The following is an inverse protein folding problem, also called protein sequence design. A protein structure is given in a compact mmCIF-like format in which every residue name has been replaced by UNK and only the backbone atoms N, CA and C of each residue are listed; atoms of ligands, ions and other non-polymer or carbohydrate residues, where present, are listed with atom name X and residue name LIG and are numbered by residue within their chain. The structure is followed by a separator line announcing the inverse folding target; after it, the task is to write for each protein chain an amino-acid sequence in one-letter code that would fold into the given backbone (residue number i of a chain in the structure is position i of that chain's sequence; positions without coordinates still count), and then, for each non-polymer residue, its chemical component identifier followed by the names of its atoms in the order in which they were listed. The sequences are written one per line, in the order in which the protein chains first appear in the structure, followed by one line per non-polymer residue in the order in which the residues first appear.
data_IF_305776930976
#
_entry.id   IF_305776930976
#
_cell.length_a   1.000
_cell.length_b   1.000
_cell.length_c   1.000
_cell.angle_alpha   90.00
_cell.angle_beta   90.00
_cell.angle_gamma   90.00
#
_symmetry.space_group_name_H-M   'P 1'
#
loop_
_entity.id
_entity.type
_entity.pdbx_description
1 polymer ?
#
# COMPACT_ATOMS: atom_id res chain seq x y z
N UNK A 1 -61.27 -10.39 35.63
CA UNK A 1 -60.14 -9.00 35.14
C UNK A 1 -59.15 -9.33 35.15
N UNK A 2 -58.10 -10.36 35.64
CA UNK A 2 -56.98 -10.81 35.65
C UNK A 2 -56.50 -11.40 34.10
N UNK A 3 -57.40 -12.39 33.55
CA UNK A 3 -57.27 -13.19 32.45
C UNK A 3 -57.69 -12.35 31.29
N UNK A 4 -57.86 -11.12 30.64
CA UNK A 4 -57.75 -10.25 29.53
C UNK A 4 -56.59 -9.65 30.04
N UNK A 5 -55.29 -9.33 31.04
CA UNK A 5 -54.18 -8.62 30.89
C UNK A 5 -53.71 -9.63 30.50
N UNK A 6 -53.55 -10.92 31.03
CA UNK A 6 -52.56 -12.44 30.83
C UNK A 6 -52.66 -12.56 28.95
N UNK A 7 -53.58 -12.18 28.85
CA UNK A 7 -53.76 -12.49 27.25
C UNK A 7 -53.09 -11.21 25.97
N UNK A 8 -53.23 -10.38 26.73
CA UNK A 8 -52.63 -9.05 26.35
C UNK A 8 -51.37 -9.00 26.30
N UNK A 9 -50.82 -9.56 27.35
CA UNK A 9 -49.42 -9.70 27.55
C UNK A 9 -48.17 -11.13 26.87
N UNK A 10 -48.94 -11.54 26.52
CA UNK A 10 -48.63 -13.00 25.84
C UNK A 10 -48.60 -12.32 23.99
N UNK A 11 -49.69 -11.82 23.44
CA UNK A 11 -49.34 -11.01 22.53
C UNK A 11 -48.23 -10.36 21.96
N UNK A 12 -48.10 -9.32 23.17
CA UNK A 12 -46.66 -8.87 22.77
C UNK A 12 -45.32 -9.03 22.99
N UNK A 13 -45.29 -10.39 23.51
CA UNK A 13 -43.90 -11.35 22.97
C UNK A 13 -43.79 -12.07 22.11
N UNK A 14 -44.38 -11.73 20.42
CA UNK A 14 -43.92 -12.09 19.73
C UNK A 14 -41.79 -12.25 20.01
N UNK A 15 -41.34 -13.28 20.24
CA UNK A 15 -39.54 -12.65 20.60
C UNK A 15 -39.18 -12.35 19.11
N UNK A 16 -38.83 -11.46 18.85
CA UNK A 16 -38.04 -10.63 17.78
C UNK A 16 -37.52 -11.54 17.10
N UNK A 17 -36.64 -12.52 17.90
CA UNK A 17 -36.38 -13.81 16.77
C UNK A 17 -37.32 -14.72 16.17
N UNK A 18 -38.80 -14.70 16.54
CA UNK A 18 -39.73 -15.49 15.92
C UNK A 18 -40.08 -14.42 14.43
N UNK A 19 -40.19 -13.43 14.91
CA UNK A 19 -40.59 -12.39 13.67
C UNK A 19 -39.58 -12.19 12.46
N UNK A 20 -38.43 -12.45 13.30
CA UNK A 20 -36.87 -12.25 12.58
C UNK A 20 -37.02 -13.46 11.13
N UNK A 21 -37.44 -14.79 11.88
CA UNK A 21 -37.88 -16.06 11.59
C UNK A 21 -39.33 -16.01 10.01
N UNK A 22 -39.75 -15.44 10.43
CA UNK A 22 -41.22 -15.42 9.42
C UNK A 22 -40.50 -14.23 8.51
N UNK A 23 -40.24 -12.98 8.70
CA UNK A 23 -39.31 -12.05 7.46
C UNK A 23 -38.52 -12.62 6.34
N UNK A 24 -37.88 -13.44 7.43
CA UNK A 24 -36.18 -14.00 6.14
C UNK A 24 -37.19 -15.59 5.46
N UNK A 25 -38.36 -16.26 6.22
CA UNK A 25 -38.83 -16.79 5.36
C UNK A 25 -39.67 -16.65 3.94
N UNK A 26 -39.89 -15.18 4.63
CA UNK A 26 -41.35 -14.45 3.17
C UNK A 26 -40.12 -13.57 2.40
N UNK A 27 -38.85 -13.92 2.67
CA UNK A 27 -38.09 -12.97 1.53
C UNK A 27 -38.51 -14.27 0.29
N UNK A 28 -38.22 -13.96 -1.00
CA UNK A 28 -38.38 -14.26 -2.21
C UNK A 28 -37.52 -14.72 -3.14
N UNK A 29 -37.06 -16.03 -3.08
CA UNK A 29 -35.43 -17.07 -3.23
C UNK A 29 -34.90 -16.06 -4.21
N UNK A 30 -35.60 -15.87 -4.87
CA UNK A 30 -35.25 -15.42 -6.28
C UNK A 30 -34.64 -13.66 -5.89
N UNK A 31 -34.85 -12.93 -5.08
CA UNK A 31 -34.53 -11.61 -4.55
C UNK A 31 -33.12 -11.97 -3.72
N UNK A 32 -32.93 -12.60 -2.96
CA UNK A 32 -31.81 -13.33 -2.13
C UNK A 32 -30.68 -13.54 -3.56
N UNK A 33 -30.97 -14.07 -4.41
CA UNK A 33 -29.85 -15.06 -5.21
C UNK A 33 -29.66 -13.70 -6.30
N UNK A 34 -30.53 -12.82 -6.65
CA UNK A 34 -30.06 -11.30 -7.22
C UNK A 34 -29.37 -10.55 -6.47
N UNK A 35 -29.13 -10.33 -5.02
CA UNK A 35 -28.44 -9.72 -3.78
C UNK A 35 -26.89 -10.55 -4.01
N UNK A 36 -27.33 -11.73 -4.47
CA UNK A 36 -25.57 -12.66 -3.90
C UNK A 36 -25.27 -12.07 -5.15
N UNK A 37 -25.92 -11.93 -6.40
CA UNK A 37 -25.10 -12.07 -7.96
C UNK A 37 -24.85 -10.92 -7.88
N UNK A 38 -25.71 -9.72 -7.73
CA UNK A 38 -24.91 -8.40 -7.59
C UNK A 38 -23.52 -7.98 -6.55
N UNK A 39 -24.07 -8.28 -5.25
CA UNK A 39 -22.74 -8.40 -4.70
C UNK A 39 -21.21 -9.08 -4.89
N UNK A 40 -21.58 -10.27 -5.77
CA UNK A 40 -20.57 -10.77 -6.68
C UNK A 40 -19.92 -10.39 -7.51
N UNK A 41 -20.59 -9.57 -8.65
CA UNK A 41 -20.47 -8.80 -9.80
C UNK A 41 -19.49 -7.87 -8.72
N UNK A 42 -19.85 -7.07 -7.63
CA UNK A 42 -18.68 -5.53 -7.73
C UNK A 42 -17.06 -6.28 -6.66
N UNK A 43 -16.83 -7.58 -6.94
CA UNK A 43 -15.31 -8.12 -6.38
C UNK A 43 -14.44 -8.08 -7.83
N UNK A 44 -15.18 -7.28 -8.86
CA UNK A 44 -13.78 -7.10 -9.88
C UNK A 44 -13.02 -6.10 -9.61
N UNK A 45 -12.14 -6.31 -9.19
CA UNK A 45 -10.55 -5.58 -8.50
C UNK A 45 -10.30 -4.81 -9.32
N UNK A 46 -10.21 -3.43 -10.03
CA UNK A 46 -10.05 -2.34 -10.97
C UNK A 46 -8.28 -2.31 -10.14
N UNK A 47 -7.45 -2.70 -10.76
CA UNK A 47 -5.76 -2.59 -10.58
C UNK A 47 -5.22 -1.64 -11.74
N UNK A 48 -4.71 -0.67 -11.58
CA UNK A 48 -4.08 -0.09 -13.00
C UNK A 48 -3.40 -1.34 -13.46
N UNK A 49 -2.96 -1.27 -14.80
CA UNK A 49 -2.59 -2.69 -15.81
C UNK A 49 -1.22 -2.25 -15.57
N UNK A 50 -1.03 -0.63 -15.48
CA UNK A 50 0.41 -0.68 -15.29
C UNK A 50 1.01 -0.66 -14.22
N UNK A 51 0.59 -0.59 -13.13
CA UNK A 51 0.85 -0.74 -12.15
C UNK A 51 1.61 -2.22 -12.00
N UNK A 52 2.68 -2.57 -11.37
CA UNK A 52 3.61 -4.17 -11.51
C UNK A 52 3.35 -4.65 -10.15
N UNK A 53 4.42 -3.65 -9.26
CA UNK A 53 4.39 -3.68 -7.56
C UNK A 53 3.74 -2.47 -6.96
N UNK A 54 2.99 -2.44 -5.45
CA UNK A 54 3.08 -1.72 -4.96
C UNK A 54 2.88 -2.07 -3.46
N UNK A 55 4.39 -2.09 -3.25
CA UNK A 55 4.44 -2.71 -2.07
C UNK A 55 4.99 -1.93 -0.68
N UNK A 56 4.49 -1.63 0.42
CA UNK A 56 5.21 -0.93 1.47
C UNK A 56 5.72 -1.60 2.70
N UNK A 57 7.11 -1.30 3.07
CA UNK A 57 7.52 -1.56 4.52
C UNK A 57 7.21 -0.72 5.15
N UNK A 58 6.73 -1.13 6.83
CA UNK A 58 6.31 -0.25 7.91
C UNK A 58 7.44 -0.42 9.22
N UNK A 59 7.86 0.45 9.33
CA UNK A 59 9.09 0.45 10.39
C UNK A 59 8.40 0.63 11.91
N UNK A 60 9.18 -0.53 12.87
CA UNK A 60 8.90 0.09 14.40
C UNK A 60 9.12 1.07 14.83
N UNK A 61 8.80 1.46 16.31
CA UNK A 61 9.34 2.64 16.53
C UNK A 61 10.52 3.20 16.66
N UNK A 62 11.41 2.03 16.39
CA UNK A 62 12.77 2.34 16.36
C UNK A 62 13.47 3.07 15.11
N UNK A 63 12.58 3.12 14.10
CA UNK A 63 12.45 3.65 12.87
C UNK A 63 13.34 2.76 11.72
N UNK A 64 14.24 3.39 11.16
CA UNK A 64 15.00 2.44 10.05
C UNK A 64 16.55 2.30 10.13
N UNK A 65 16.89 1.02 10.03
CA UNK A 65 18.07 0.49 10.98
C UNK A 65 19.40 0.55 9.94
N UNK A 66 20.27 1.02 9.90
CA UNK A 66 21.54 1.14 8.27
C UNK A 66 21.62 -0.08 7.61
N UNK A 67 21.93 -0.74 8.75
CA UNK A 67 22.02 -2.49 8.19
C UNK A 67 21.41 -3.21 8.26
N UNK A 68 20.09 -3.19 7.95
CA UNK A 68 18.94 -3.55 7.63
C UNK A 68 18.46 -3.20 6.31
N UNK A 69 19.05 -3.56 5.00
CA UNK A 69 18.35 -3.32 3.69
C UNK A 69 16.46 -3.76 3.94
N UNK A 70 15.88 -3.14 3.03
CA UNK A 70 14.51 -3.25 2.51
C UNK A 70 14.35 -3.98 1.34
N UNK A 71 13.92 -5.07 1.51
CA UNK A 71 13.85 -6.13 0.35
C UNK A 71 12.23 -6.33 -0.56
N UNK A 72 12.16 -6.09 -1.45
CA UNK A 72 10.87 -6.12 -2.29
C UNK A 72 11.04 -7.25 -3.51
N UNK A 73 10.58 -7.94 -3.44
CA UNK A 73 10.73 -8.98 -4.27
C UNK A 73 9.76 -8.59 -5.74
N UNK A 74 10.49 -8.88 -7.06
CA UNK A 74 9.50 -8.19 -8.05
C UNK A 74 9.52 -9.63 -8.85
N UNK A 75 8.27 -9.77 -9.62
CA UNK A 75 7.92 -10.75 -11.00
C UNK A 75 7.91 -9.49 -12.03
N UNK A 76 9.14 -9.56 -12.98
CA UNK A 76 9.07 -8.96 -14.28
C UNK A 76 8.19 -9.83 -15.28
N UNK A 77 7.09 -9.47 -15.81
CA UNK A 77 6.38 -9.87 -16.70
C UNK A 77 6.78 -9.76 -18.43
N UNK A 78 7.66 -8.39 -18.83
CA UNK A 78 8.17 -8.34 -19.88
C UNK A 78 9.32 -7.36 -20.03
N UNK A 79 10.38 -8.29 -20.00
CA UNK A 79 12.01 -7.60 -20.14
C UNK A 79 12.02 -6.60 -21.20
N UNK A 80 11.39 -6.22 -22.22
CA UNK A 80 11.27 -6.00 -23.51
C UNK A 80 10.92 -4.12 -23.12
N UNK A 81 10.24 -4.23 -22.13
CA UNK A 81 9.52 -3.06 -21.71
C UNK A 81 10.46 -2.07 -20.17
N UNK A 82 10.49 -0.89 -20.82
CA UNK A 82 11.19 0.25 -19.87
C UNK A 82 10.21 0.14 -18.44
N UNK A 83 10.60 0.46 -17.03
CA UNK A 83 9.64 0.45 -16.16
C UNK A 83 10.15 1.97 -15.25
N UNK A 84 9.43 2.42 -14.50
CA UNK A 84 9.69 3.36 -13.92
C UNK A 84 9.39 2.93 -12.10
N UNK A 85 10.38 3.26 -11.40
CA UNK A 85 10.40 2.47 -10.23
C UNK A 85 10.30 3.94 -9.23
N UNK A 86 9.43 4.09 -8.36
CA UNK A 86 9.08 4.97 -7.21
C UNK A 86 9.48 4.54 -6.27
N UNK A 87 10.00 5.29 -5.37
CA UNK A 87 9.81 5.23 -3.56
C UNK A 87 9.09 6.16 -3.10
N UNK A 88 8.19 5.59 -2.21
CA UNK A 88 7.19 6.33 -1.59
C UNK A 88 7.92 6.23 0.13
N UNK A 89 8.37 7.88 0.48
CA UNK A 89 8.67 7.66 1.84
C UNK A 89 7.87 8.35 2.45
N UNK A 90 7.83 7.76 3.93
CA UNK A 90 6.33 8.35 4.96
C UNK A 90 7.17 8.84 6.49
N UNK A 91 6.85 9.98 7.04
CA UNK A 91 7.80 9.76 7.74
C UNK A 91 7.40 10.86 8.87
N UNK A 92 7.66 10.93 10.42
CA UNK A 92 6.88 12.19 11.16
C UNK A 92 7.89 13.23 11.50
N UNK A 93 7.35 14.26 12.56
CA UNK A 93 8.24 14.77 12.92
C UNK A 93 9.30 14.49 13.87
N UNK A 94 9.12 13.51 14.40
CA UNK A 94 10.26 13.04 15.05
C UNK A 94 11.74 12.75 14.23
N UNK A 95 11.15 12.56 12.51
CA UNK A 95 12.56 12.75 11.52
C UNK A 95 13.64 14.05 12.23
N UNK A 96 14.49 13.83 11.88
CA UNK A 96 15.24 14.97 12.33
C UNK A 96 16.04 15.89 11.43
N UNK A 97 16.12 15.41 9.87
CA UNK A 97 16.90 15.91 8.30
C UNK A 97 15.42 16.47 7.81
N UNK A 98 16.22 17.42 7.23
CA UNK A 98 15.40 17.66 6.31
C UNK A 98 15.12 17.14 5.12
N UNK A 99 16.20 16.22 4.38
CA UNK A 99 16.34 15.32 3.35
C UNK A 99 17.02 13.82 3.77
N UNK A 100 16.76 13.22 2.99
CA UNK A 100 16.82 11.59 3.43
C UNK A 100 17.54 11.27 2.28
N UNK A 101 18.71 10.45 2.25
CA UNK A 101 19.79 9.93 1.29
C UNK A 101 19.62 8.55 1.43
N UNK A 102 18.92 7.74 0.48
CA UNK A 102 19.22 6.20 0.20
C UNK A 102 19.55 5.76 -1.31
N UNK A 103 19.42 4.46 -0.93
CA UNK A 103 20.72 3.66 -2.27
C UNK A 103 19.34 2.77 -2.55
N UNK A 104 18.68 2.63 -3.77
CA UNK A 104 17.95 1.75 -4.18
C UNK A 104 19.30 0.45 -5.33
N UNK A 105 18.95 -0.67 -5.25
CA UNK A 105 19.90 -1.21 -5.96
C UNK A 105 18.73 -2.46 -6.40
N UNK A 106 19.45 -3.07 -7.91
CA UNK A 106 18.33 -4.02 -8.47
C UNK A 106 19.31 -5.24 -8.34
N UNK A 107 18.46 -6.56 -8.27
CA UNK A 107 19.46 -7.53 -7.92
C UNK A 107 18.56 -8.57 -8.74
N UNK A 108 19.35 -9.17 -9.42
CA UNK A 108 18.83 -10.82 -10.11
C UNK A 108 18.87 -11.67 -9.06
N UNK A 109 17.98 -12.84 -9.81
CA UNK A 109 17.59 -14.07 -9.09
C UNK A 109 19.01 -15.08 -8.21
N UNK A 110 20.63 -14.55 -8.57
CA UNK A 110 21.47 -15.32 -8.54
C UNK A 110 22.25 -14.55 -7.62
N UNK A 111 21.94 -13.14 -6.91
CA UNK A 111 22.33 -12.39 -6.01
C UNK A 111 22.90 -11.54 -6.76
N UNK A 112 23.25 -11.01 -7.89
CA UNK A 112 23.84 -10.13 -9.16
C UNK A 112 23.74 -8.58 -8.76
N UNK A 113 24.19 -7.91 -8.31
CA UNK A 113 23.74 -6.40 -8.23
C UNK A 113 23.46 -5.78 -10.21
N UNK A 114 22.27 -5.57 -10.92
CA UNK A 114 22.55 -5.11 -11.97
C UNK A 114 22.41 -3.66 -12.01
N UNK A 115 22.08 -3.06 -10.79
CA UNK A 115 21.96 -1.34 -11.08
C UNK A 115 22.15 -1.07 -9.15
N UNK A 116 22.78 -0.30 -9.27
CA UNK A 116 23.01 0.26 -7.72
C UNK A 116 22.81 2.18 -8.20
N UNK A 117 22.42 3.04 -7.10
CA UNK A 117 22.13 4.04 -7.49
C UNK A 117 22.30 4.85 -6.12
N UNK A 118 22.50 6.25 -6.23
CA UNK A 118 22.00 7.21 -4.99
C UNK A 118 20.78 8.61 -5.09
N UNK A 119 19.93 8.04 -3.88
CA UNK A 119 18.78 9.17 -4.19
C UNK A 119 18.63 10.03 -3.44
N UNK A 120 18.05 10.72 -3.30
CA UNK A 120 18.23 12.34 -2.76
C UNK A 120 16.35 12.73 -1.78
N UNK A 121 15.98 12.54 -1.04
CA UNK A 121 14.50 12.58 -0.83
C UNK A 121 14.30 14.08 -0.29
N UNK A 122 14.01 15.16 -0.76
CA UNK A 122 13.83 16.21 0.13
C UNK A 122 12.42 16.33 1.06
N UNK A 123 12.21 16.09 2.08
CA UNK A 123 11.37 15.68 2.95
C UNK A 123 10.57 17.00 3.82
N UNK A 124 11.90 18.03 4.37
CA UNK A 124 11.23 19.59 4.79
C UNK A 124 11.79 20.48 4.02
N UNK A 125 11.58 22.05 4.16
CA UNK A 125 11.71 22.75 3.50
C UNK A 125 12.98 23.18 4.70
N UNK A 126 14.31 23.20 4.16
CA UNK A 126 15.47 23.42 4.78
C UNK A 126 15.84 24.86 5.78
N UNK A 127 14.76 25.36 5.07
CA UNK A 127 14.65 27.01 5.75
C UNK A 127 14.09 27.08 6.76
N UNK A 128 12.56 26.73 6.75
CA UNK A 128 11.22 26.74 7.56
C UNK A 128 11.10 25.02 8.28
N UNK A 129 11.94 24.52 8.00
CA UNK A 129 10.95 22.99 8.12
C UNK A 129 9.70 22.61 8.31
N UNK A 130 9.49 23.39 7.11
CA UNK A 130 7.68 23.25 6.64
C UNK A 130 7.72 21.83 6.03
N UNK A 131 6.65 20.67 6.29
CA UNK A 131 7.46 19.36 5.43
C UNK A 131 6.87 19.75 4.18
N UNK A 132 7.35 18.57 3.46
CA UNK A 132 6.70 18.98 2.14
C UNK A 132 6.16 17.35 1.82
N UNK A 133 4.99 17.01 1.21
CA UNK A 133 3.81 16.08 0.62
C UNK A 133 2.88 16.14 1.27
N UNK A 134 1.62 15.01 0.65
CA UNK A 134 0.32 15.02 1.63
C UNK A 134 0.90 14.56 2.95
N UNK A 135 -0.06 14.63 4.04
CA UNK A 135 -0.27 14.00 5.32
C UNK A 135 -1.15 14.57 6.34
N UNK A 136 -1.69 13.67 7.23
CA UNK A 136 -2.52 14.21 8.05
C UNK A 136 -1.91 14.17 9.62
N UNK A 137 -2.08 15.28 10.19
CA UNK A 137 -1.53 15.64 11.50
C UNK A 137 -0.10 15.34 11.45
N UNK A 138 0.81 14.88 12.50
CA UNK A 138 2.31 14.60 12.18
C UNK A 138 2.74 13.73 11.04
N UNK A 139 2.11 12.95 10.18
CA UNK A 139 2.95 12.22 9.12
C UNK A 139 2.49 12.73 8.25
N UNK A 140 3.87 12.95 7.18
CA UNK A 140 4.20 13.18 5.54
C UNK A 140 4.06 12.39 5.05
N UNK A 141 3.88 11.76 3.40
CA UNK A 141 4.44 11.48 2.93
C UNK A 141 4.83 11.83 0.86
N UNK A 142 5.82 11.63 0.99
CA UNK A 142 5.82 11.72 -0.77
C UNK A 142 6.47 10.96 -1.61
N UNK A 143 6.08 10.85 -3.26
CA UNK A 143 6.66 10.12 -4.03
C UNK A 143 7.68 10.44 -4.53
N UNK A 144 8.95 9.49 -4.84
CA UNK A 144 10.35 9.99 -5.59
C UNK A 144 10.55 9.45 -6.81
N UNK A 145 10.70 9.78 -8.18
CA UNK A 145 11.41 8.51 -9.16
C UNK A 145 12.49 8.84 -8.51
N UNK A 146 13.08 7.17 -8.46
CA UNK A 146 14.43 6.66 -8.60
C UNK A 146 14.81 6.05 -9.71
N UNK A 147 14.30 5.61 -10.37
CA UNK A 147 14.94 5.07 -11.97
C UNK A 147 13.74 5.30 -12.78
N UNK A 148 13.87 6.16 -13.60
CA UNK A 148 12.95 6.77 -14.85
C UNK A 148 12.60 5.84 -15.89
N UNK A 149 13.95 4.77 -16.44
CA UNK A 149 13.88 3.66 -17.17
C UNK A 149 14.78 2.53 -16.73
N UNK A 150 14.62 1.70 -16.02
CA UNK A 150 14.89 0.45 -15.24
C UNK A 150 14.37 -0.27 -16.41
N UNK A 151 15.32 -0.97 -16.42
CA UNK A 151 15.65 -2.14 -18.15
C UNK A 151 15.72 -3.60 -17.22
N UNK A 152 14.91 -4.57 -17.58
CA UNK A 152 15.29 -5.72 -16.81
C UNK A 152 15.78 -6.76 -17.87
N UNK A 153 17.07 -7.18 -17.90
CA UNK A 153 17.77 -8.39 -18.90
C UNK A 153 16.71 -9.47 -19.15
N UNK A 154 15.91 -9.92 -18.41
CA UNK A 154 15.24 -11.32 -18.92
C UNK A 154 13.95 -11.25 -18.60
N UNK A 155 12.50 -11.66 -18.54
CA UNK A 155 11.72 -12.03 -17.90
C UNK A 155 12.16 -12.72 -16.58
N UNK A 156 11.16 -12.33 -14.92
CA UNK A 156 11.32 -13.38 -13.91
C UNK A 156 11.58 -12.45 -12.87
N UNK A 157 12.35 -13.59 -11.52
CA UNK A 157 12.22 -12.97 -10.46
C UNK A 157 13.53 -12.32 -10.26
N UNK A 158 13.38 -10.54 -9.52
CA UNK A 158 14.30 -9.34 -9.06
C UNK A 158 14.06 -9.45 -7.87
N UNK A 159 15.04 -9.00 -6.93
CA UNK A 159 14.58 -8.32 -5.86
C UNK A 159 15.40 -6.63 -6.05
N UNK A 160 14.61 -5.60 -5.76
CA UNK A 160 14.68 -4.27 -5.29
C UNK A 160 15.00 -3.91 -4.12
N UNK A 161 16.41 -3.74 -3.70
CA UNK A 161 16.45 -3.34 -1.93
C UNK A 161 16.86 -1.86 -2.30
N UNK A 162 16.35 -1.88 -0.73
CA UNK A 162 16.49 -0.32 -0.34
C UNK A 162 17.29 0.15 1.01
N UNK A 163 18.47 0.69 1.03
CA UNK A 163 19.48 0.94 1.76
C UNK A 163 19.85 2.39 2.08
N UNK A 164 18.87 2.94 3.65
CA UNK A 164 19.51 3.66 3.81
C UNK A 164 20.93 4.30 3.96
N UNK A 165 21.05 5.59 3.09
CA UNK A 165 22.87 5.94 3.69
C UNK A 165 23.11 7.52 3.97
N UNK A 166 22.43 7.58 5.26
CA UNK A 166 22.24 8.51 6.14
C UNK A 166 23.56 7.98 6.90
N UNK A 167 24.47 8.78 7.65
CA UNK A 167 25.76 8.96 8.74
C UNK A 167 25.21 8.50 10.03
N UNK A 168 24.19 8.00 9.56
CA UNK A 168 23.10 7.38 11.76
C UNK A 168 23.27 5.90 11.39
N UNK A 169 23.07 5.30 12.83
CA UNK A 169 23.22 3.64 12.55
C UNK A 169 21.46 3.38 12.58
N UNK A 170 20.31 4.47 12.76
CA UNK A 170 19.09 4.48 13.12
C UNK A 170 18.70 5.71 12.28
N UNK A 171 17.57 5.98 11.63
CA UNK A 171 17.07 6.81 11.20
C UNK A 171 15.07 6.92 11.85
N UNK A 172 15.44 7.39 13.12
CA UNK A 172 14.24 7.65 14.26
C UNK A 172 13.08 8.53 13.05
N UNK A 173 11.70 8.61 13.76
CA UNK A 173 10.67 9.05 12.65
C UNK A 173 10.76 8.60 11.36
N UNK A 174 11.17 7.74 10.98
CA UNK A 174 10.53 7.37 9.71
C UNK A 174 9.62 6.44 9.99
N UNK A 175 8.53 6.39 9.32
CA UNK A 175 7.25 5.72 9.19
C UNK A 175 7.02 4.56 8.44
N UNK A 176 7.42 4.53 6.93
CA UNK A 176 7.11 3.23 6.17
C UNK A 176 8.28 4.08 4.80
N UNK A 177 8.11 3.01 3.86
CA UNK A 177 8.53 2.89 2.75
C UNK A 177 8.34 2.47 1.66
N UNK A 178 7.72 2.95 0.81
CA UNK A 178 7.15 2.01 -0.64
C UNK A 178 8.08 1.78 -1.50
N UNK A 179 7.65 0.91 -2.42
CA UNK A 179 8.28 0.91 -3.71
C UNK A 179 7.12 0.59 -4.50
N UNK A 180 6.96 1.17 -5.42
CA UNK A 180 5.98 1.15 -7.06
C UNK A 180 6.59 1.30 -8.15
N UNK A 181 6.43 -0.04 -9.00
CA UNK A 181 7.20 -0.51 -9.89
C UNK A 181 6.50 -0.04 -11.25
N UNK A 182 6.04 0.95 -11.92
CA UNK A 182 4.90 0.90 -13.28
C UNK A 182 5.70 0.48 -14.10
N UNK A 183 4.62 0.18 -15.37
CA UNK A 183 5.26 -0.36 -17.26
C UNK A 183 5.85 1.27 -17.32
N UNK A 184 6.49 1.44 -18.11
CA UNK A 184 7.19 2.65 -18.10
C UNK A 184 5.87 2.62 -19.87
N UNK A 185 5.58 3.86 -20.64
CA UNK A 185 4.97 3.87 -21.73
C UNK A 185 6.09 4.22 -22.63
N UNK A 186 5.87 2.79 -23.63
CA UNK A 186 6.92 3.29 -24.72
C UNK A 186 7.04 4.81 -25.69
N UNK A 187 8.26 5.09 -25.30
CA UNK A 187 8.35 6.32 -25.72
C UNK A 187 7.94 7.29 -26.94
N UNK A 188 6.65 8.11 -26.67
CA UNK A 188 6.82 9.15 -27.74
C UNK A 188 7.41 10.03 -26.87
N UNK A 189 8.74 10.48 -27.72
CA UNK A 189 9.68 11.54 -27.41
C UNK A 189 8.94 12.44 -27.93
N UNK A 190 9.01 13.22 -27.33
CA UNK A 190 8.20 14.93 -27.89
C UNK A 190 9.47 16.07 -27.88
#
# INVERSE_FOLDING_TARGET
MAEQLRLNHSRRKRSLNQDLQEMVQRLPLKLSIGIIALCTLMVTACGDPKIVLDETAKFEAVGWIQKQPIRFEVEVPDSTMSYAVYVVVRQNNAYPFYNLYFSPSVVDAKGKTLQKGLAEAILYDPTTGKPKGAGFGDIYEKKFLVYPALSFPKQGKYQIQLEQAMRVDTLAGMVSIGLVLEKGTHGKNR
#
